data_IF_018405389226
#
_entry.id   IF_018405389226
#
_cell.length_a   1.000
_cell.length_b   1.000
_cell.length_c   1.000
_cell.angle_alpha   90.00
_cell.angle_beta   90.00
_cell.angle_gamma   90.00
#
_symmetry.space_group_name_H-M   'P 1'
#
loop_
_entity.id
_entity.type
_entity.pdbx_description
1 polymer ?
#
# COMPACT_ATOMS: atom_id res chain seq x y z
N UNK A 1 32.79 -8.99 25.71
CA UNK A 1 31.63 -10.59 25.70
C UNK A 1 32.40 -11.03 27.76
N UNK A 2 33.58 -10.72 28.29
CA UNK A 2 33.88 -11.10 29.55
C UNK A 2 33.83 -9.88 30.44
N UNK A 3 33.33 -8.69 30.04
CA UNK A 3 32.53 -7.36 31.18
C UNK A 3 31.18 -8.54 31.50
N UNK A 4 30.31 -9.13 30.78
CA UNK A 4 28.97 -9.35 30.73
C UNK A 4 28.96 -10.63 31.64
N UNK A 5 30.04 -11.74 31.80
CA UNK A 5 30.00 -12.83 32.27
C UNK A 5 30.37 -12.83 33.78
N UNK A 6 31.27 -11.78 34.50
CA UNK A 6 31.87 -11.53 35.57
C UNK A 6 30.55 -11.01 36.30
N UNK A 7 29.79 -10.09 35.46
CA UNK A 7 28.74 -9.42 35.96
C UNK A 7 27.47 -10.34 36.77
N UNK A 8 27.51 -12.21 36.02
CA UNK A 8 26.53 -12.97 36.40
C UNK A 8 27.02 -14.17 36.83
N UNK A 9 28.67 -13.74 37.54
CA UNK A 9 28.81 -15.03 38.40
C UNK A 9 27.83 -15.23 39.47
N UNK A 10 27.52 -14.43 40.72
CA UNK A 10 26.37 -14.40 41.24
C UNK A 10 25.10 -15.36 41.16
N UNK A 11 24.75 -15.52 40.15
CA UNK A 11 23.70 -15.70 39.78
C UNK A 11 23.74 -17.33 39.70
N UNK A 12 22.11 -18.16 39.74
CA UNK A 12 22.05 -19.40 39.79
C UNK A 12 21.79 -19.74 38.13
N UNK A 13 22.13 -20.68 37.63
CA UNK A 13 21.78 -21.40 36.52
C UNK A 13 20.41 -21.08 35.92
N UNK A 14 19.63 -20.82 37.03
CA UNK A 14 17.89 -20.66 36.97
C UNK A 14 17.79 -19.31 36.38
N UNK A 15 18.51 -17.89 37.09
CA UNK A 15 18.51 -16.83 37.11
C UNK A 15 18.29 -16.51 35.57
N UNK A 16 19.88 -16.73 35.18
CA UNK A 16 20.72 -16.62 33.67
C UNK A 16 19.81 -17.63 32.66
N UNK A 17 19.09 -18.40 32.67
CA UNK A 17 17.94 -18.85 31.59
C UNK A 17 16.79 -17.91 31.84
N UNK A 18 16.44 -17.53 32.90
CA UNK A 18 15.33 -16.68 32.95
C UNK A 18 15.87 -15.19 32.28
N UNK A 19 16.99 -14.73 32.97
CA UNK A 19 17.35 -13.59 31.72
C UNK A 19 17.41 -13.52 30.43
N UNK A 20 17.98 -14.90 30.06
CA UNK A 20 17.64 -15.45 28.54
C UNK A 20 16.71 -15.36 27.32
N UNK A 21 15.73 -15.87 28.28
CA UNK A 21 14.39 -15.54 27.84
C UNK A 21 13.17 -14.69 27.84
N UNK A 22 13.77 -13.72 29.10
CA UNK A 22 13.45 -12.30 28.75
C UNK A 22 14.08 -11.30 28.14
N UNK A 23 15.03 -11.69 27.74
CA UNK A 23 16.02 -10.82 26.70
C UNK A 23 15.59 -11.05 24.86
N UNK A 24 15.26 -12.59 24.87
CA UNK A 24 14.66 -13.27 23.58
C UNK A 24 13.26 -12.74 23.55
N UNK A 25 12.32 -12.58 24.75
CA UNK A 25 10.99 -11.51 24.79
C UNK A 25 11.41 -10.11 24.30
N UNK A 26 12.20 -9.51 24.89
CA UNK A 26 12.26 -8.21 24.59
C UNK A 26 12.70 -8.25 23.00
N UNK A 27 13.32 -8.80 22.84
CA UNK A 27 13.99 -8.54 21.10
C UNK A 27 12.76 -8.85 19.95
N UNK A 28 12.28 -9.78 20.54
CA UNK A 28 11.09 -10.29 19.49
C UNK A 28 9.56 -8.87 19.91
N UNK A 29 9.63 -8.59 20.67
CA UNK A 29 8.90 -7.39 21.01
C UNK A 29 9.19 -6.55 20.17
N UNK A 30 10.62 -6.01 20.48
CA UNK A 30 11.43 -4.57 19.47
C UNK A 30 11.26 -5.14 17.96
N UNK A 31 11.24 -6.37 17.51
CA UNK A 31 10.95 -6.23 15.80
C UNK A 31 9.48 -6.32 15.84
N UNK A 32 8.79 -6.40 16.51
CA UNK A 32 6.95 -6.34 16.05
C UNK A 32 6.76 -5.05 16.44
N UNK A 33 7.64 -4.29 17.26
CA UNK A 33 7.09 -2.93 17.29
C UNK A 33 7.74 -2.22 15.78
N UNK A 34 9.01 -2.62 15.48
CA UNK A 34 9.23 -1.95 13.97
C UNK A 34 8.59 -2.47 12.86
N UNK A 35 8.21 -3.79 12.89
CA UNK A 35 7.23 -3.84 12.13
C UNK A 35 5.38 -3.60 11.71
N UNK A 36 5.21 -3.13 13.07
CA UNK A 36 4.06 -2.43 13.14
C UNK A 36 4.07 -0.99 12.63
N UNK A 37 5.78 -0.35 13.13
CA UNK A 37 5.90 1.22 12.44
C UNK A 37 6.14 1.06 10.98
N UNK A 38 6.79 0.37 10.76
CA UNK A 38 6.71 0.21 8.96
C UNK A 38 5.32 -0.26 7.78
N UNK A 39 4.51 -0.67 8.93
CA UNK A 39 3.33 -1.01 8.19
C UNK A 39 2.04 0.52 8.14
N UNK A 40 2.44 0.96 9.34
CA UNK A 40 1.77 2.05 9.83
C UNK A 40 2.17 3.61 8.99
N UNK A 41 3.35 3.34 8.55
CA UNK A 41 4.48 4.71 7.65
C UNK A 41 3.33 4.05 6.52
N UNK A 42 3.96 2.79 5.93
CA UNK A 42 3.39 2.41 4.86
C UNK A 42 2.17 2.73 4.71
N UNK A 43 1.10 2.74 5.37
CA UNK A 43 -0.28 2.51 5.21
C UNK A 43 -0.81 4.49 4.92
N UNK A 44 0.11 5.27 6.10
CA UNK A 44 -0.23 6.76 5.68
C UNK A 44 0.61 6.85 4.53
N UNK A 45 1.20 6.34 3.51
CA UNK A 45 1.91 7.10 2.20
C UNK A 45 0.48 6.56 1.22
N UNK A 46 0.27 5.32 1.15
CA UNK A 46 -0.51 4.51 0.48
C UNK A 46 -2.51 5.65 0.56
N UNK A 47 -2.20 5.99 2.11
CA UNK A 47 -3.96 6.62 2.10
C UNK A 47 -4.08 8.18 1.71
N UNK A 48 -2.68 8.88 1.81
CA UNK A 48 -2.25 10.22 1.20
C UNK A 48 -2.28 10.42 -0.73
N UNK A 49 -1.72 9.22 -1.13
CA UNK A 49 -1.56 9.05 -2.47
C UNK A 49 -2.85 8.61 -3.08
N UNK A 50 -3.91 8.10 -2.33
CA UNK A 50 -5.29 7.97 -2.97
C UNK A 50 -6.27 8.67 -2.56
N UNK A 51 -5.81 9.82 -1.55
CA UNK A 51 -6.42 10.98 -1.15
C UNK A 51 -6.17 12.18 -2.13
N UNK A 52 -4.82 12.43 -2.47
CA UNK A 52 -4.79 13.16 -3.32
C UNK A 52 -5.46 12.55 -4.59
N UNK A 53 -4.82 11.51 -5.12
CA UNK A 53 -5.89 11.00 -6.48
C UNK A 53 -7.14 11.06 -6.31
N UNK A 54 -7.98 11.10 -5.14
CA UNK A 54 -9.42 11.10 -5.43
C UNK A 54 -10.03 12.51 -5.59
N UNK A 55 -9.13 13.85 -4.84
CA UNK A 55 -9.35 14.95 -4.41
C UNK A 55 -9.15 15.59 -5.90
N UNK A 56 -7.55 15.52 -6.40
CA UNK A 56 -6.73 16.26 -7.14
C UNK A 56 -7.12 15.91 -8.65
N UNK A 57 -6.85 14.36 -8.64
CA UNK A 57 -6.82 13.74 -9.94
C UNK A 57 -7.39 12.62 -10.58
N UNK A 58 -8.48 13.08 -9.82
CA UNK A 58 -10.44 12.10 -10.45
C UNK A 58 -10.97 12.77 -11.47
N UNK A 59 -10.68 14.23 -11.54
CA UNK A 59 -11.30 14.62 -12.40
C UNK A 59 -10.45 14.78 -13.98
N UNK A 60 -9.32 14.57 -13.72
CA UNK A 60 -8.66 14.47 -15.07
C UNK A 60 -8.88 12.55 -15.38
N UNK A 61 -8.63 11.98 -14.57
CA UNK A 61 -9.33 10.75 -14.82
C UNK A 61 -10.31 10.77 -15.67
N UNK A 62 -11.59 11.65 -15.18
CA UNK A 62 -12.29 11.45 -15.94
C UNK A 62 -13.01 12.09 -17.11
N UNK A 63 -11.82 13.13 -17.57
CA UNK A 63 -11.33 14.07 -18.61
C UNK A 63 -10.56 12.71 -19.58
N UNK A 64 -9.61 11.99 -18.90
CA UNK A 64 -9.30 10.87 -20.13
C UNK A 64 -10.22 10.07 -20.39
N UNK A 65 -11.10 9.66 -19.59
CA UNK A 65 -12.05 8.76 -20.11
C UNK A 65 -13.27 9.03 -21.03
N UNK A 66 -13.16 10.37 -20.96
CA UNK A 66 -14.32 11.00 -22.02
C UNK A 66 -13.43 11.40 -23.60
N UNK A 67 -12.13 11.72 -23.38
CA UNK A 67 -11.02 11.42 -24.54
C UNK A 67 -11.48 10.47 -25.63
N UNK A 68 -11.70 11.09 -26.80
CA UNK A 68 -12.27 9.94 -28.02
C UNK A 68 -10.76 9.50 -28.06
N UNK A 69 -9.54 10.05 -28.34
CA UNK A 69 -8.68 9.30 -28.31
C UNK A 69 -8.02 8.17 -27.83
N UNK A 70 -7.80 7.41 -28.50
CA UNK A 70 -7.33 5.75 -27.79
C UNK A 70 -5.66 6.60 -26.59
N UNK A 71 -5.18 6.20 -25.87
CA UNK A 71 -4.51 6.18 -25.03
C UNK A 71 -3.14 5.24 -24.38
N UNK A 72 -2.33 5.54 -24.80
CA UNK A 72 -1.59 4.60 -23.41
C UNK A 72 -1.33 4.79 -22.16
N UNK A 73 -0.33 3.86 -21.49
CA UNK A 73 -0.59 3.71 -19.89
C UNK A 73 0.22 4.90 -19.78
N UNK A 74 1.46 5.27 -20.14
CA UNK A 74 2.30 6.09 -19.97
C UNK A 74 1.56 7.46 -20.02
N UNK A 75 1.06 7.48 -21.01
CA UNK A 75 0.05 9.09 -20.93
C UNK A 75 -0.38 9.37 -19.68
N UNK A 76 -1.36 8.13 -18.99
CA UNK A 76 -2.09 7.98 -17.43
C UNK A 76 -1.55 8.58 -16.59
N UNK A 77 -0.08 7.29 -16.70
CA UNK A 77 0.46 7.97 -15.48
C UNK A 77 1.22 9.12 -15.87
N UNK A 78 1.73 9.95 -16.87
CA UNK A 78 2.16 11.37 -16.75
C UNK A 78 1.00 12.18 -16.09
N UNK A 79 -0.25 12.27 -16.59
CA UNK A 79 -1.78 13.13 -16.32
C UNK A 79 -1.61 12.76 -14.76
N UNK A 80 -2.07 11.83 -14.82
CA UNK A 80 -2.33 11.57 -13.03
C UNK A 80 -1.44 12.14 -11.81
N UNK A 81 0.22 11.71 -12.43
CA UNK A 81 0.89 11.88 -11.13
C UNK A 81 0.82 10.81 -9.90
N UNK A 82 0.32 9.84 -10.39
CA UNK A 82 0.40 8.63 -9.44
C UNK A 82 0.11 7.75 -9.78
N UNK A 83 0.92 6.62 -9.48
CA UNK A 83 1.37 5.55 -10.21
C UNK A 83 0.06 4.15 -9.57
N UNK A 84 -1.28 4.39 -10.21
CA UNK A 84 -2.63 3.47 -10.34
C UNK A 84 -1.63 2.25 -10.26
N UNK A 85 -0.82 1.49 -10.43
CA UNK A 85 -0.30 0.26 -10.67
C UNK A 85 0.21 -0.07 -9.12
N UNK A 86 0.53 0.70 -8.52
CA UNK A 86 1.49 0.26 -7.01
C UNK A 86 0.49 0.88 -5.77
N UNK A 87 -0.12 1.70 -6.10
CA UNK A 87 -1.51 1.64 -5.27
C UNK A 87 -2.05 -0.02 -4.49
N UNK A 88 -2.66 0.35 -2.86
CA UNK A 88 -2.91 -0.82 -2.47
C UNK A 88 -3.86 -1.70 -2.68
N UNK A 89 -4.11 -3.16 -2.85
CA UNK A 89 -5.30 -3.66 -3.63
C UNK A 89 -6.68 -2.73 -2.81
N UNK A 90 -6.64 -2.47 -1.92
CA UNK A 90 -7.80 -2.03 -1.18
C UNK A 90 -8.23 -0.72 -1.64
N UNK A 91 -7.08 0.31 -2.10
CA UNK A 91 -7.43 1.64 -2.78
C UNK A 91 -7.56 1.68 -4.09
N UNK A 92 -7.19 0.64 -4.63
CA UNK A 92 -7.59 0.22 -6.41
C UNK A 92 -9.23 -0.43 -6.83
N UNK A 93 -9.48 -1.15 -5.16
CA UNK A 93 -10.66 -1.38 -5.21
C UNK A 93 -11.50 -0.08 -4.96
N UNK A 94 -11.58 0.62 -4.28
CA UNK A 94 -12.53 1.58 -3.76
C UNK A 94 -12.30 2.46 -5.13
N UNK A 95 -10.99 2.75 -6.45
CA UNK A 95 -11.38 3.73 -7.57
C UNK A 95 -11.81 2.56 -8.31
N UNK A 96 -11.75 1.34 -8.62
CA UNK A 96 -12.66 0.36 -9.22
C UNK A 96 -14.31 0.59 -9.25
N UNK A 97 -14.39 0.88 -8.08
CA UNK A 97 -16.32 0.98 -8.05
C UNK A 97 -16.63 2.22 -8.19
N UNK A 98 -15.74 3.14 -7.89
CA UNK A 98 -16.50 4.51 -7.95
C UNK A 98 -16.45 4.79 -9.65
N UNK A 99 -15.36 4.30 -10.36
CA UNK A 99 -15.43 3.99 -12.09
C UNK A 99 -16.90 3.19 -12.43
N UNK A 100 -16.95 2.13 -11.96
CA UNK A 100 -18.10 1.03 -12.09
C UNK A 100 -19.60 1.87 -12.12
N UNK A 101 -19.61 2.41 -10.42
CA UNK A 101 -20.93 3.68 -10.84
C UNK A 101 -20.90 4.35 -11.50
N UNK A 102 -20.06 5.40 -12.21
CA UNK A 102 -19.77 6.76 -13.18
C UNK A 102 -19.97 5.90 -14.52
N UNK A 103 -19.28 4.83 -14.82
CA UNK A 103 -19.64 3.83 -16.07
C UNK A 103 -21.23 4.47 -16.87
N UNK A 104 -22.16 4.12 -15.78
CA UNK A 104 -23.32 3.88 -15.71
C UNK A 104 -24.14 5.07 -16.35
N UNK A 105 -23.73 6.01 -16.33
CA UNK A 105 -24.16 7.51 -16.24
C UNK A 105 -23.39 8.75 -17.15
N UNK A 106 -22.21 7.88 -17.92
CA UNK A 106 -21.35 8.76 -18.74
C UNK A 106 -20.75 7.73 -20.12
N UNK A 107 -20.75 8.43 -21.08
CA UNK A 107 -20.20 8.35 -21.94
C UNK A 107 -18.87 8.25 -21.77
N UNK A 108 -17.97 7.29 -22.23
CA UNK A 108 -16.87 7.16 -21.79
C UNK A 108 -15.88 6.49 -23.16
N UNK A 109 -14.89 6.40 -23.72
CA UNK A 109 -13.74 6.10 -24.99
C UNK A 109 -13.66 4.37 -23.96
N UNK A 110 -14.34 3.36 -24.55
CA UNK A 110 -14.09 1.81 -24.00
C UNK A 110 -12.80 1.40 -24.35
N UNK A 111 -11.90 1.92 -24.77
CA UNK A 111 -10.55 1.50 -25.25
C UNK A 111 -10.00 1.85 -23.82
N UNK A 112 -10.11 3.29 -23.74
CA UNK A 112 -9.54 4.25 -22.24
C UNK A 112 -9.62 4.00 -21.07
N UNK A 113 -11.60 2.92 -21.04
CA UNK A 113 -12.19 2.64 -19.79
C UNK A 113 -10.85 0.55 -19.28
N UNK A 114 -11.26 0.41 -20.56
CA UNK A 114 -10.51 -1.10 -20.30
C UNK A 114 -8.99 -0.96 -20.62
N UNK A 115 -8.36 0.58 -20.52
CA UNK A 115 -6.85 0.79 -20.43
C UNK A 115 -6.74 0.65 -18.81
N UNK A 116 -7.32 1.61 -17.97
CA UNK A 116 -7.66 2.31 -16.96
C UNK A 116 -8.06 1.20 -15.90
N UNK A 117 -9.09 0.35 -16.58
CA UNK A 117 -9.34 -0.91 -15.51
C UNK A 117 -8.20 -2.17 -15.50
N UNK A 118 -7.78 -2.53 -16.64
CA UNK A 118 -6.54 -2.73 -16.58
C UNK A 118 -5.40 -2.48 -15.54
N UNK A 119 -4.92 -1.36 -15.21
CA UNK A 119 -4.36 -0.64 -14.40
C UNK A 119 -4.76 -0.52 -12.56
N UNK A 120 -5.63 -0.87 -12.84
CA UNK A 120 -6.69 -0.86 -11.72
C UNK A 120 -6.79 -2.25 -10.90
N UNK A 121 -6.54 -3.17 -12.15
CA UNK A 121 -6.83 -5.02 -11.99
C UNK A 121 -5.22 -5.56 -11.58
N UNK A 122 -5.47 -5.86 -10.46
CA UNK A 122 -4.10 -6.64 -10.10
C UNK A 122 -4.35 -7.82 -10.72
N UNK A 123 -4.12 -8.34 -11.55
CA UNK A 123 -4.55 -10.19 -12.19
C UNK A 123 -5.62 -11.08 -11.42
N UNK A 124 -6.57 -10.40 -10.52
CA UNK A 124 -7.07 -10.94 -10.01
C UNK A 124 -9.09 -10.60 -9.47
N UNK A 125 -9.06 -9.85 -10.60
CA UNK A 125 -10.67 -9.43 -10.57
C UNK A 125 -11.02 -10.20 -12.55
N UNK A 126 -10.99 -11.35 -12.18
CA UNK A 126 -11.73 -12.00 -13.46
C UNK A 126 -12.91 -13.00 -12.65
N UNK A 127 -14.19 -12.54 -12.09
CA UNK A 127 -15.85 -13.46 -12.43
C UNK A 127 -16.42 -12.62 -12.51
#
# INVERSE_FOLDING_TARGET
>A
MEKFIGMTEPLTNFEKFTLILVSFWLIYLGFNCIIKRYRSVKNRRMLLDYLRFKNEKWNVLLAILRNNNDIDSRYVSEQIEVDLSNLDTRYKMLIYNDLKKIKKFNHFNKTNYQLISRLLSNKRFVN
#
